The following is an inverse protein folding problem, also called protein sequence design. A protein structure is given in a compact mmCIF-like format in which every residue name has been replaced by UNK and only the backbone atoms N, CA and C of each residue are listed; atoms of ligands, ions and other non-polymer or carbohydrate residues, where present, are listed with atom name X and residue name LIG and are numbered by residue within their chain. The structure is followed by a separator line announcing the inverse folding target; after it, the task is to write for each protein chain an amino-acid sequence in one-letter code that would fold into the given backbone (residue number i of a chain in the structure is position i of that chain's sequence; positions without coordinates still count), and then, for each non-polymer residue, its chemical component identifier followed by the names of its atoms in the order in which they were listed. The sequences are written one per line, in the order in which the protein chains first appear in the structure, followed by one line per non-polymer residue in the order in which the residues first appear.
data_IF_066960886959
#
_entry.id   IF_066960886959
#
_cell.length_a   1.000
_cell.length_b   1.000
_cell.length_c   1.000
_cell.angle_alpha   90.00
_cell.angle_beta   90.00
_cell.angle_gamma   90.00
#
_symmetry.space_group_name_H-M   'P 1'
#
loop_
_entity.id
_entity.type
_entity.pdbx_description
1 polymer ?
#
# COMPACT_ATOMS: atom_id res chain seq x y z
N UNK A 1 -8.47 12.56 -0.62
CA UNK A 1 -9.88 12.85 -0.48
C UNK A 1 -9.90 13.45 0.50
N UNK A 2 -10.11 15.01 0.57
CA UNK A 2 -10.11 15.74 0.91
C UNK A 2 -10.74 16.14 2.96
N UNK A 3 -11.87 15.36 2.54
CA UNK A 3 -12.61 14.94 3.99
C UNK A 3 -12.91 13.92 4.74
N UNK A 4 -11.40 13.01 4.51
CA UNK A 4 -11.43 11.85 5.01
C UNK A 4 -10.76 12.60 6.67
N UNK A 5 -11.09 11.91 7.58
CA UNK A 5 -10.76 11.90 8.75
C UNK A 5 -10.42 10.19 9.95
N UNK A 6 -10.92 9.64 8.85
CA UNK A 6 -10.65 8.02 9.88
C UNK A 6 -10.50 7.17 8.77
N UNK A 7 -8.97 6.47 9.10
CA UNK A 7 -8.15 5.96 8.15
C UNK A 7 -7.83 4.93 9.14
N UNK A 8 -8.26 3.61 8.60
CA UNK A 8 -8.31 2.18 9.23
C UNK A 8 -6.54 1.89 8.23
N UNK A 9 -5.56 1.36 9.63
CA UNK A 9 -4.16 1.05 8.55
C UNK A 9 -4.37 -0.69 9.51
N UNK A 10 -4.26 -1.62 8.57
CA UNK A 10 -3.96 -2.99 8.63
C UNK A 10 -2.91 -3.69 8.63
N UNK A 11 -2.54 -3.74 9.76
CA UNK A 11 -1.25 -4.43 9.83
C UNK A 11 -1.14 -5.64 10.46
N UNK A 12 0.18 -6.62 9.84
CA UNK A 12 0.05 -8.51 10.25
C UNK A 12 0.87 -8.38 11.09
N UNK A 13 0.02 -8.89 12.32
CA UNK A 13 0.77 -8.65 13.64
C UNK A 13 1.99 -9.55 13.80
N UNK A 14 2.34 -10.81 13.26
CA UNK A 14 3.19 -11.62 13.56
C UNK A 14 4.78 -10.77 13.05
N UNK A 15 4.72 -9.78 11.60
CA UNK A 15 5.43 -9.61 11.25
C UNK A 15 6.50 -8.46 12.05
N UNK A 16 7.54 -8.60 12.13
CA UNK A 16 8.55 -7.41 12.69
C UNK A 16 8.33 -6.40 12.15
N UNK A 17 7.35 -5.61 11.01
CA UNK A 17 7.86 -4.53 10.59
C UNK A 17 6.00 -3.95 10.92
N UNK A 18 5.65 -4.41 11.86
CA UNK A 18 4.13 -4.29 11.52
C UNK A 18 3.78 -3.26 12.84
N UNK A 19 4.60 -3.26 14.11
CA UNK A 19 5.24 -1.85 14.64
C UNK A 19 5.52 -0.53 14.39
N UNK A 20 6.72 -0.51 13.35
CA UNK A 20 7.00 0.58 12.62
C UNK A 20 6.34 1.33 11.80
N UNK A 21 5.31 0.31 10.85
CA UNK A 21 4.50 0.40 9.88
C UNK A 21 3.30 1.41 10.77
N UNK A 22 2.42 0.55 11.87
CA UNK A 22 1.79 1.54 12.23
C UNK A 22 1.95 2.62 13.01
N UNK A 23 2.98 2.75 13.83
CA UNK A 23 3.73 4.11 14.32
C UNK A 23 4.35 5.46 13.30
N UNK A 24 4.80 5.15 11.66
CA UNK A 24 4.64 5.75 10.75
C UNK A 24 3.40 6.43 10.05
N UNK A 25 2.14 5.09 10.33
CA UNK A 25 1.21 5.68 9.59
C UNK A 25 0.42 6.36 10.99
N UNK A 26 0.30 6.43 11.69
CA UNK A 26 -0.53 7.16 12.95
C UNK A 26 0.39 8.39 13.66
N UNK A 27 1.76 8.68 12.79
CA UNK A 27 2.73 9.87 12.87
C UNK A 27 2.12 10.67 11.71
N UNK A 28 2.28 10.01 10.65
CA UNK A 28 1.85 11.19 9.49
C UNK A 28 0.75 11.26 9.88
N UNK A 29 -0.82 10.29 9.88
CA UNK A 29 -2.37 10.71 10.47
C UNK A 29 -2.16 11.75 11.03
N UNK A 30 -1.72 11.80 12.16
CA UNK A 30 -1.37 13.42 13.00
C UNK A 30 -1.21 14.61 12.42
N UNK A 31 -0.02 14.45 12.15
CA UNK A 31 0.60 15.53 11.16
C UNK A 31 -0.66 15.73 10.04
N UNK A 32 -1.38 15.26 9.26
CA UNK A 32 -2.86 15.86 9.03
C UNK A 32 -3.88 15.74 9.39
N UNK A 33 -4.17 15.58 10.75
CA UNK A 33 -5.12 15.54 11.43
C UNK A 33 -6.41 14.55 11.34
N UNK A 34 -5.70 13.30 10.57
CA UNK A 34 -6.66 12.04 10.61
C UNK A 34 -6.14 11.39 11.37
N UNK A 35 -7.91 10.72 12.54
CA UNK A 35 -7.20 9.44 12.90
C UNK A 35 -6.84 8.07 12.28
N UNK A 36 -5.77 7.10 12.82
CA UNK A 36 -5.55 6.32 11.96
C UNK A 36 -6.19 4.80 13.59
N UNK A 37 -6.76 4.10 12.52
CA UNK A 37 -7.45 2.90 13.69
C UNK A 37 -6.90 1.84 12.77
N UNK A 38 -5.63 1.39 13.97
CA UNK A 38 -5.01 0.10 13.90
C UNK A 38 -6.22 -0.89 13.42
N UNK A 39 -5.92 -2.08 12.81
CA UNK A 39 -6.63 -2.99 12.64
C UNK A 39 -5.58 -4.48 12.13
N UNK A 40 -5.38 -4.69 13.51
CA UNK A 40 -4.32 -6.22 13.43
C UNK A 40 -5.00 -7.63 12.97
N UNK A 41 -4.00 -7.96 11.88
CA UNK A 41 -4.16 -9.52 11.26
C UNK A 41 -3.56 -10.71 11.53
N UNK A 42 -3.81 -11.75 12.14
CA UNK A 42 -2.44 -12.52 12.97
C UNK A 42 -2.65 -13.53 11.53
N UNK A 43 -3.94 -13.65 10.70
CA UNK A 43 -3.67 -14.78 9.63
C UNK A 43 -4.17 -14.01 8.44
N UNK A 44 -3.82 -14.59 7.60
CA UNK A 44 -5.14 -13.94 6.09
C UNK A 44 -6.54 -14.67 5.80
N UNK A 45 -6.48 -15.86 6.72
CA UNK A 45 -7.97 -16.49 7.29
C UNK A 45 -8.59 -15.29 7.61
N UNK A 46 -8.56 -14.26 9.00
CA UNK A 46 -9.30 -13.36 9.11
C UNK A 46 -9.23 -12.36 8.36
N UNK A 47 -8.89 -12.20 7.07
CA UNK A 47 -8.90 -10.76 6.35
C UNK A 47 -10.89 -10.74 6.10
N UNK A 48 -11.15 -11.80 5.77
CA UNK A 48 -12.51 -11.31 5.62
C UNK A 48 -13.63 -11.14 6.51
N UNK A 49 -13.26 -11.36 8.09
CA UNK A 49 -14.09 -11.27 8.99
C UNK A 49 -13.49 -9.40 9.41
N UNK A 50 -12.28 -9.19 9.34
CA UNK A 50 -11.61 -8.28 9.53
C UNK A 50 -12.50 -7.21 8.75
N UNK A 51 -12.39 -7.61 7.31
CA UNK A 51 -13.01 -6.09 6.21
C UNK A 51 -14.89 -6.20 6.34
N UNK A 52 -15.46 -7.51 7.05
CA UNK A 52 -16.75 -7.32 7.61
C UNK A 52 -17.10 -6.95 8.71
N UNK A 53 -15.93 -6.55 9.69
CA UNK A 53 -15.84 -5.31 10.75
C UNK A 53 -15.68 -3.95 10.19
N UNK A 54 -15.05 -3.86 9.74
CA UNK A 54 -14.73 -2.49 9.02
C UNK A 54 -16.01 -2.02 7.91
N UNK A 55 -17.15 -3.04 7.73
CA UNK A 55 -18.61 -2.37 7.20
C UNK A 55 -19.42 -2.04 7.89
N UNK A 56 -19.23 -2.74 9.42
CA UNK A 56 -20.22 -1.89 10.14
C UNK A 56 -19.96 -0.51 10.90
N UNK A 57 -18.99 -0.17 10.83
CA UNK A 57 -18.33 1.21 10.66
C UNK A 57 -17.52 1.84 10.01
N UNK A 58 -17.79 2.06 8.69
CA UNK A 58 -17.04 2.30 7.44
C UNK A 58 -15.87 3.29 7.80
N UNK A 59 -14.42 3.47 7.88
CA UNK A 59 -13.36 4.10 7.50
C UNK A 59 -13.44 4.86 6.12
N UNK A 60 -13.17 6.19 6.45
CA UNK A 60 -12.90 6.73 4.94
C UNK A 60 -11.71 6.36 3.69
N UNK A 61 -11.03 5.34 4.70
CA UNK A 61 -10.04 4.91 3.59
C UNK A 61 -9.60 3.50 4.33
N UNK A 62 -8.44 3.10 3.78
CA UNK A 62 -7.58 1.66 4.18
C UNK A 62 -6.35 1.90 3.90
N UNK A 63 -4.91 1.93 4.56
CA UNK A 63 -3.93 1.58 4.53
C UNK A 63 -3.50 0.19 4.86
N UNK A 64 -2.76 -0.44 3.39
CA UNK A 64 -2.58 -1.99 4.38
C UNK A 64 -1.21 -1.86 4.13
N UNK A 65 -0.26 -2.82 5.08
CA UNK A 65 1.09 -3.62 5.54
C UNK A 65 1.22 -4.32 4.31
N UNK A 66 2.26 -4.12 3.43
CA UNK A 66 3.09 -5.04 2.32
C UNK A 66 2.87 -6.33 2.45
N UNK A 67 3.19 -6.85 4.14
CA UNK A 67 3.53 -8.18 4.00
C UNK A 67 1.95 -9.28 4.14
N UNK A 68 0.92 -8.41 3.72
CA UNK A 68 -0.58 -9.12 3.46
C UNK A 68 -1.04 -9.39 2.40
N UNK A 69 -1.53 -10.39 2.30
CA UNK A 69 -1.53 -10.95 0.89
C UNK A 69 -2.62 -9.68 -0.42
N UNK A 70 -1.63 -9.42 -1.26
CA UNK A 70 -2.45 -8.28 -2.06
C UNK A 70 -3.62 -8.51 -2.78
N UNK A 71 -3.80 -10.16 -3.55
CA UNK A 71 -4.52 -10.39 -4.09
C UNK A 71 -6.00 -10.32 -3.20
N UNK A 72 -5.75 -11.00 -1.86
CA UNK A 72 -7.13 -11.10 -0.88
C UNK A 72 -7.71 -9.51 -0.47
N UNK A 73 -6.85 -8.38 -0.20
CA UNK A 73 -6.80 -7.26 0.35
C UNK A 73 -7.75 -6.68 -0.94
N UNK A 74 -6.97 -6.69 -2.21
CA UNK A 74 -7.44 -6.19 -3.28
C UNK A 74 -9.25 -6.77 -3.74
N UNK A 75 -9.47 -7.90 -3.79
CA UNK A 75 -11.02 -8.31 -3.97
C UNK A 75 -11.54 -7.83 -2.80
N UNK A 76 -11.16 -7.91 -1.48
CA UNK A 76 -12.09 -7.37 -0.45
C UNK A 76 -12.62 -6.06 -0.38
N UNK A 77 -11.38 -5.71 -0.67
CA UNK A 77 -11.67 -3.33 -0.49
C UNK A 77 -12.54 -3.10 -1.84
N UNK A 78 -12.61 -3.88 -3.47
CA UNK A 78 -13.56 -3.96 -4.21
C UNK A 78 -15.28 -4.31 -3.47
N UNK A 79 -14.63 -5.57 -2.96
CA UNK A 79 -16.79 -6.10 -2.35
C UNK A 79 -17.31 -5.19 -1.57
N UNK A 80 -16.69 -4.63 -0.27
CA UNK A 80 -17.20 -3.41 0.24
C UNK A 80 -16.72 -2.40 0.16
N UNK A 81 -16.06 -1.76 -1.32
CA UNK A 81 -16.49 -0.16 -1.83
C UNK A 81 -15.44 0.39 -0.50
N UNK A 82 -14.63 -0.14 -0.15
CA UNK A 82 -13.36 0.34 0.82
C UNK A 82 -12.66 1.36 -0.36
N UNK A 83 -11.96 2.49 0.20
CA UNK A 83 -11.05 3.06 -1.06
C UNK A 83 -10.05 2.70 -0.17
N UNK A 84 -8.82 1.98 -0.78
CA UNK A 84 -7.36 1.14 0.38
C UNK A 84 -6.73 1.52 -0.69
N UNK A 85 -5.44 1.47 -0.53
CA UNK A 85 -3.96 2.14 -1.19
C UNK A 85 -2.89 1.43 -0.41
N UNK A 86 -1.83 0.47 -1.54
CA UNK A 86 -1.08 -0.09 -1.25
C UNK A 86 0.66 0.01 -1.69
N UNK A 87 1.54 -0.18 -1.25
CA UNK A 87 3.04 0.04 -1.71
C UNK A 87 3.07 -0.21 -3.41
N UNK A 88 2.57 -1.59 -3.54
CA UNK A 88 2.60 -1.61 -5.08
C UNK A 88 1.68 -2.12 -5.92
N UNK A 89 2.27 -1.68 -7.62
CA UNK A 89 1.67 -1.46 -8.56
C UNK A 89 0.50 -2.29 -8.82
N UNK A 90 0.62 -4.05 -8.28
CA UNK A 90 -0.40 -5.09 -8.48
C UNK A 90 -1.34 -5.44 -8.22
N UNK A 91 -1.59 -3.86 -7.18
CA UNK A 91 -2.72 -3.68 -5.62
C UNK A 91 -4.00 -2.87 -6.79
N UNK A 92 -3.25 -1.67 -7.80
CA UNK A 92 -3.89 -0.84 -8.63
C UNK A 92 -4.28 -1.87 -9.56
N UNK A 93 -3.67 -2.85 -10.38
CA UNK A 93 -4.14 -3.36 -11.45
C UNK A 93 -5.39 -4.56 -10.91
N UNK A 94 -4.93 -4.97 -9.77
CA UNK A 94 -5.90 -5.87 -9.31
C UNK A 94 -7.41 -5.34 -8.62
N UNK A 95 -8.09 -4.03 -9.04
CA UNK A 95 -9.10 -3.14 -8.61
C UNK A 95 -8.75 -2.09 -7.19
N UNK A 96 -7.69 -2.47 -6.26
CA UNK A 96 -7.59 -1.31 -5.06
C UNK A 96 -7.73 0.01 -6.01
N UNK A 97 -7.66 0.96 -5.12
CA UNK A 97 -8.20 2.42 -5.54
C UNK A 97 -6.47 2.89 -6.29
N UNK A 98 -5.38 3.00 -5.36
CA UNK A 98 -4.39 3.76 -6.15
C UNK A 98 -3.16 2.46 -5.12
N UNK A 99 -1.89 2.58 -5.71
CA UNK A 99 -0.63 2.34 -5.01
C UNK A 99 0.41 3.52 -5.22
N UNK A 100 1.20 3.57 -4.61
CA UNK A 100 2.44 4.28 -4.00
C UNK A 100 3.64 3.58 -3.51
N UNK A 101 4.78 3.09 -4.31
CA UNK A 101 5.71 2.98 -4.08
C UNK A 101 7.11 2.56 -4.57
N UNK A 102 8.18 2.25 -4.22
CA UNK A 102 9.20 1.90 -4.74
C UNK A 102 9.08 0.93 -6.13
N UNK A 103 9.35 1.25 -7.47
CA UNK A 103 9.52 0.55 -8.76
C UNK A 103 9.74 -0.48 -8.42
N UNK A 104 9.11 -1.89 -8.15
CA UNK A 104 9.61 -3.32 -7.62
C UNK A 104 10.80 -3.60 -8.75
N UNK A 105 10.71 -3.75 -10.40
CA UNK A 105 11.48 -4.18 -11.47
C UNK A 105 12.92 -3.08 -11.05
N UNK A 106 12.39 -2.09 -10.99
CA UNK A 106 13.59 -1.52 -10.94
C UNK A 106 14.75 -1.87 -9.43
N UNK A 107 13.93 -1.99 -8.10
CA UNK A 107 14.44 -2.64 -7.25
C UNK A 107 15.22 -4.38 -7.59
N UNK A 108 14.32 -4.90 -8.48
CA UNK A 108 15.51 -5.77 -8.76
C UNK A 108 16.70 -6.21 -9.22
N UNK A 109 16.14 -5.02 -10.34
CA UNK A 109 17.15 -4.93 -11.29
C UNK A 109 18.60 -4.27 -10.26
N UNK A 110 18.17 -3.68 -9.89
CA UNK A 110 20.03 -3.12 -8.82
C UNK A 110 19.75 -4.12 -7.99
N UNK A 111 18.92 -5.28 -7.14
CA UNK A 111 19.56 -6.22 -6.58
C UNK A 111 20.35 -7.48 -6.95
N UNK A 112 19.81 -7.37 -8.90
CA UNK A 112 21.15 -8.26 -9.97
C UNK A 112 22.32 -7.69 -10.06
N UNK A 113 22.40 -6.31 -9.93
CA UNK A 113 24.02 -6.20 -9.95
C UNK A 113 24.78 -6.49 -8.65
N UNK A 114 24.32 -6.38 -7.29
CA UNK A 114 24.60 -7.11 -6.09
C UNK A 114 25.18 -8.06 -6.04
N UNK A 115 24.37 -9.29 -6.84
CA UNK A 115 24.48 -10.25 -6.94
C UNK A 115 25.71 -10.91 -7.81
N UNK A 116 25.62 -10.10 -9.00
CA UNK A 116 26.66 -9.81 -10.03
C UNK A 116 28.16 -9.84 -9.19
N UNK A 117 27.92 -8.66 -8.53
CA UNK A 117 29.49 -8.23 -7.59
C UNK A 117 29.90 -9.47 -6.36
N UNK A 118 29.14 -9.81 -5.89
CA UNK A 118 29.41 -11.00 -5.03
C UNK A 118 29.57 -12.35 -5.36
N UNK A 119 29.07 -12.92 -6.91
CA UNK A 119 29.30 -13.75 -7.63
C UNK A 119 30.90 -13.50 -8.15
N UNK A 120 31.38 -12.51 -8.42
CA UNK A 120 32.51 -12.20 -8.52
C UNK A 120 33.70 -12.26 -7.04
N UNK A 121 33.13 -12.48 -6.75
CA UNK A 121 34.01 -12.26 -5.36
C UNK A 121 34.00 -10.68 -3.97
N UNK A 122 32.96 -9.97 -4.49
CA UNK A 122 32.66 -8.81 -3.54
C UNK A 122 31.94 -9.38 -2.33
N UNK A 123 32.85 -8.83 -1.04
CA UNK A 123 31.54 -9.51 -0.20
C UNK A 123 31.22 -8.56 0.61
N UNK A 124 29.58 -9.12 0.72
CA UNK A 124 28.84 -8.13 0.92
C UNK A 124 28.60 -6.97 1.84
N UNK A 125 29.35 -7.72 3.44
CA UNK A 125 29.57 -6.53 4.36
C UNK A 125 29.86 -5.66 3.72
N UNK A 126 30.64 -5.31 2.79
CA UNK A 126 31.17 -4.31 2.23
C UNK A 126 31.02 -3.22 0.79
N UNK A 127 29.70 -4.05 0.78
CA UNK A 127 28.64 -3.40 -0.42
C UNK A 127 27.27 -2.09 0.38
N UNK A 128 27.33 -1.29 -0.06
CA UNK A 128 26.26 -0.42 0.87
C UNK A 128 24.96 -0.90 0.46
N UNK A 129 23.58 -0.03 1.66
CA UNK A 129 22.51 -0.59 1.41
C UNK A 129 21.99 0.32 0.49
N UNK A 130 21.45 -0.19 -0.79
CA UNK A 130 20.71 0.79 -1.68
C UNK A 130 19.32 1.36 -1.18
N UNK A 131 18.94 1.97 -0.82
CA UNK A 131 17.51 2.71 -1.08
C UNK A 131 16.76 3.26 -2.33
N UNK A 132 15.85 2.66 -3.15
CA UNK A 132 14.79 3.19 -3.96
C UNK A 132 14.65 4.27 -4.44
N UNK A 133 15.35 4.82 -5.69
CA UNK A 133 15.37 5.76 -6.85
C UNK A 133 14.34 6.26 -7.35
N UNK A 134 13.51 5.24 -7.73
CA UNK A 134 12.44 5.24 -8.58
C UNK A 134 11.05 5.05 -7.48
N UNK A 135 10.24 5.57 -8.12
CA UNK A 135 8.94 5.50 -7.26
C UNK A 135 8.12 5.50 -8.45
N UNK A 136 6.59 4.93 -7.78
CA UNK A 136 5.58 5.30 -9.11
C UNK A 136 3.70 5.08 -8.47
N UNK A 137 3.22 6.55 -9.03
CA UNK A 137 1.68 5.97 -8.30
C UNK A 137 1.08 5.71 -9.74
N UNK A 138 0.29 4.92 -9.21
CA UNK A 138 -0.70 4.06 -9.79
C UNK A 138 -1.67 4.37 -9.57
N UNK A 139 -2.90 5.14 -10.59
CA UNK A 139 -4.46 5.37 -9.96
C UNK A 139 -5.38 4.53 -10.73
N UNK A 140 -6.64 4.16 -9.87
CA UNK A 140 -7.25 2.99 -10.94
C UNK A 140 -8.49 3.63 -10.49
N UNK A 141 -8.71 4.59 -12.41
CA UNK A 141 -10.02 5.38 -12.46
C UNK A 141 -11.12 4.96 -12.19
N UNK A 142 -11.32 3.21 -12.88
CA UNK A 142 -12.28 2.91 -12.72
C UNK A 142 -12.81 2.31 -11.83
N UNK A 143 -12.35 1.94 -10.26
CA UNK A 143 -12.22 1.96 -9.24
C UNK A 143 -12.54 3.39 -8.60
N UNK A 144 -12.08 4.34 -8.79
CA UNK A 144 -12.39 5.78 -8.18
C UNK A 144 -13.67 6.36 -8.59
N UNK A 145 -14.40 5.60 -9.95
CA UNK A 145 -15.22 5.92 -10.34
C UNK A 145 -16.75 5.29 -9.61
N UNK A 146 -15.91 3.47 -9.28
CA UNK A 146 -16.82 2.58 -8.66
C UNK A 146 -17.15 3.10 -7.24
N UNK A 147 -16.28 3.88 -6.64
CA UNK A 147 -16.60 4.25 -5.38
C UNK A 147 -17.38 6.04 -5.78
N UNK A 148 -17.08 6.33 -6.81
CA UNK A 148 -18.37 7.46 -6.60
C UNK A 148 -17.06 9.19 -6.09
N UNK A 149 -15.52 8.77 -6.37
CA UNK A 149 -14.73 9.73 -5.89
C UNK A 149 -13.67 10.22 -7.29
N UNK A 150 -14.05 11.58 -7.41
CA UNK A 150 -13.53 12.43 -8.34
C UNK A 150 -11.99 12.23 -7.92
N UNK A 151 -11.14 12.23 -8.36
CA UNK A 151 -9.78 11.89 -8.65
C UNK A 151 -9.01 13.66 -9.32
N UNK A 152 -8.45 14.19 -8.59
CA UNK A 152 -8.18 15.68 -8.90
C UNK A 152 -7.27 15.66 -10.19
N UNK A 153 -7.60 16.19 -11.25
CA UNK A 153 -6.47 16.61 -12.58
C UNK A 153 -5.09 16.48 -11.96
N UNK A 154 -4.37 17.48 -10.94
CA UNK A 154 -3.32 17.38 -10.83
C UNK A 154 -2.49 15.94 -10.05
N UNK A 155 -3.71 15.09 -9.43
CA UNK A 155 -3.14 14.27 -9.23
C UNK A 155 -2.71 12.99 -10.61
N UNK A 156 -3.76 12.98 -11.58
CA UNK A 156 -3.89 12.37 -12.54
C UNK A 156 -2.60 12.26 -13.69
N UNK A 157 -2.35 13.56 -13.74
CA UNK A 157 -1.23 14.31 -14.35
C UNK A 157 0.30 14.17 -13.90
N UNK A 158 0.30 13.35 -12.45
CA UNK A 158 1.42 13.63 -11.47
C UNK A 158 1.40 12.06 -11.62
N UNK A 159 0.60 11.11 -12.32
CA UNK A 159 0.48 9.71 -12.06
C UNK A 159 1.24 8.91 -12.97
N UNK A 160 2.57 8.06 -12.76
CA UNK A 160 3.09 7.40 -13.67
C UNK A 160 1.87 6.62 -14.25
N UNK A 161 1.12 6.25 -13.76
CA UNK A 161 -0.39 5.44 -14.71
C UNK A 161 -1.44 5.23 -14.22
N UNK A 162 -2.48 5.67 -14.84
CA UNK A 162 -3.64 5.89 -14.92
C UNK A 162 -4.34 4.50 -15.64
N UNK A 163 -5.26 3.71 -14.78
CA UNK A 163 -6.00 2.26 -15.14
C UNK A 163 -7.90 2.74 -15.47
N UNK A 164 -7.94 2.73 -16.82
CA UNK A 164 -9.13 2.97 -16.98
C UNK A 164 -10.14 2.06 -17.05
#
# INVERSE_FOLDING_TARGET
MPAARRIAAMANMPDPFSKPFLQQVESNGAAAEVTIDPVMIHSSAELDAAFSALDKGPPDALIVQPSLPIRRVAELAVRYRLPAVFFVRDFADRGGLLSYGSDEADAYRKAAIYVDKILKGAKAAGLPVQQPTKFELVINLRTAKALGLTVPQSMLIGADEVIE
#
